data_IF_224820286128
#
_entry.id   IF_224820286128
#
_cell.length_a   1.000
_cell.length_b   1.000
_cell.length_c   1.000
_cell.angle_alpha   90.00
_cell.angle_beta   90.00
_cell.angle_gamma   90.00
#
_symmetry.space_group_name_H-M   'P 1'
#
loop_
_entity.id
_entity.type
_entity.pdbx_description
1 polymer ?
#
# COMPACT_ATOMS: atom_id res chain seq x y z
N UNK A 1 -12.74 -5.26 -21.58
CA UNK A 1 -11.58 -5.66 -20.73
C UNK A 1 -11.29 -4.67 -19.56
N UNK A 2 -10.41 -5.18 -18.77
CA UNK A 2 -10.10 -4.30 -17.36
C UNK A 2 -8.99 -3.04 -18.43
N UNK A 3 -9.39 -1.82 -17.73
CA UNK A 3 -8.60 -0.78 -17.89
C UNK A 3 -7.03 -0.72 -17.30
N UNK A 4 -6.29 -0.19 -18.41
CA UNK A 4 -4.73 0.31 -17.86
C UNK A 4 -4.73 1.13 -17.10
N UNK A 5 -6.05 2.35 -16.53
CA UNK A 5 -6.32 3.14 -15.07
C UNK A 5 -6.44 2.39 -14.25
N UNK A 6 -7.60 1.51 -14.43
CA UNK A 6 -7.78 0.64 -12.67
C UNK A 6 -6.85 -0.27 -12.66
N UNK A 7 -6.18 -1.08 -13.46
CA UNK A 7 -5.06 -2.13 -13.33
C UNK A 7 -3.80 -0.79 -12.70
N UNK A 8 -3.55 0.08 -13.05
CA UNK A 8 -2.54 1.14 -12.67
C UNK A 8 -3.12 1.58 -10.69
N UNK A 9 -4.39 1.84 -10.75
CA UNK A 9 -4.98 1.82 -9.49
C UNK A 9 -4.53 0.89 -8.61
N UNK A 10 -4.81 -0.29 -8.90
CA UNK A 10 -4.48 -1.90 -8.26
C UNK A 10 -3.53 -1.98 -7.96
N UNK A 11 -2.36 -1.70 -8.30
CA UNK A 11 -0.61 -1.74 -8.76
C UNK A 11 -0.30 -0.56 -7.63
N UNK A 12 -0.85 0.61 -7.31
CA UNK A 12 -0.27 1.72 -6.60
C UNK A 12 -0.89 1.39 -5.06
N UNK A 13 -2.19 0.47 -5.07
CA UNK A 13 -2.34 0.07 -3.78
C UNK A 13 -1.94 -0.89 -3.20
N UNK A 14 -1.40 -1.78 -3.98
CA UNK A 14 -0.48 -2.79 -3.46
C UNK A 14 0.99 -2.78 -3.25
N UNK A 15 1.63 -1.30 -3.94
CA UNK A 15 2.89 -1.06 -4.03
C UNK A 15 3.02 -0.19 -2.50
N UNK A 16 2.19 0.34 -2.21
CA UNK A 16 2.23 1.22 -0.65
C UNK A 16 2.17 0.77 0.36
N UNK A 17 0.64 -0.35 0.39
CA UNK A 17 1.05 -1.25 1.67
C UNK A 17 2.33 -1.82 2.12
N UNK A 18 3.13 -2.61 1.35
CA UNK A 18 4.52 -3.37 1.38
C UNK A 18 5.66 -2.70 1.82
N UNK A 19 5.32 -1.46 1.42
CA UNK A 19 6.37 -0.17 1.69
C UNK A 19 6.75 -0.65 3.32
N UNK A 20 6.23 -0.50 4.00
CA UNK A 20 6.15 -0.18 5.57
C UNK A 20 6.70 -1.32 6.25
N UNK A 21 6.88 -2.50 5.77
CA UNK A 21 7.21 -3.88 5.98
C UNK A 21 8.64 -4.36 5.15
N UNK A 22 9.25 -3.38 4.25
CA UNK A 22 9.94 -4.31 3.24
C UNK A 22 11.44 -3.56 4.18
N UNK A 23 12.60 -4.47 4.25
CA UNK A 23 13.74 -3.63 4.26
C UNK A 23 14.81 -3.57 3.19
N UNK A 24 14.02 -3.20 2.22
CA UNK A 24 14.62 -2.81 1.16
C UNK A 24 14.20 -1.34 0.84
N UNK A 25 13.31 -0.67 1.39
CA UNK A 25 12.85 0.14 1.25
C UNK A 25 13.71 1.37 1.87
N UNK A 26 14.46 1.86 0.97
CA UNK A 26 15.69 2.99 1.36
C UNK A 26 15.21 4.36 2.54
N UNK A 27 14.48 4.34 2.80
CA UNK A 27 14.20 4.75 4.76
C UNK A 27 13.86 4.22 5.60
N UNK A 28 13.87 3.00 5.49
CA UNK A 28 13.77 1.75 6.15
C UNK A 28 14.85 1.69 7.30
N UNK A 29 16.06 1.55 7.50
CA UNK A 29 17.13 1.91 8.00
C UNK A 29 17.60 2.64 8.93
N UNK A 30 16.75 4.04 8.30
CA UNK A 30 16.44 5.12 9.28
C UNK A 30 15.23 5.44 10.39
N UNK A 31 14.13 4.75 9.97
CA UNK A 31 12.85 4.15 10.67
C UNK A 31 13.74 3.35 11.84
N UNK A 32 14.54 2.50 11.70
CA UNK A 32 14.99 1.78 12.83
C UNK A 32 15.65 2.50 14.04
N UNK A 33 16.68 3.05 12.81
CA UNK A 33 17.45 4.17 14.15
C UNK A 33 16.74 5.38 15.10
N UNK A 34 15.26 5.51 14.72
CA UNK A 34 14.77 6.48 15.11
C UNK A 34 13.80 5.61 16.40
N UNK A 35 13.77 4.48 15.80
CA UNK A 35 12.46 3.46 16.90
C UNK A 35 13.94 3.50 17.93
N UNK A 36 15.05 3.02 17.65
CA UNK A 36 16.03 3.07 18.53
C UNK A 36 16.80 3.82 19.67
N UNK A 37 15.97 5.27 19.18
CA UNK A 37 16.03 6.30 20.23
C UNK A 37 15.48 6.01 21.48
N UNK A 38 14.19 5.34 21.39
CA UNK A 38 13.33 5.02 22.55
C UNK A 38 13.63 3.44 22.76
N UNK A 39 13.84 2.67 21.74
CA UNK A 39 13.41 1.11 21.89
C UNK A 39 14.91 0.71 21.56
N UNK A 40 15.91 0.76 22.76
CA UNK A 40 17.19 0.02 22.23
C UNK A 40 17.39 -1.16 21.67
N UNK A 41 16.48 -2.43 22.12
CA UNK A 41 16.22 -3.52 21.47
C UNK A 41 15.77 -3.44 19.97
N UNK A 42 15.26 -2.22 19.45
CA UNK A 42 14.42 -2.61 17.93
C UNK A 42 15.26 -2.84 16.91
N UNK A 43 15.11 -3.86 15.85
CA UNK A 43 16.04 -4.20 14.42
C UNK A 43 14.75 -4.07 13.64
N UNK A 44 15.29 -5.21 12.62
CA UNK A 44 14.90 -4.65 11.20
C UNK A 44 13.64 -5.46 11.41
N UNK A 45 14.27 -7.12 11.61
CA UNK A 45 12.63 -8.01 12.07
C UNK A 45 11.81 -7.25 13.08
N UNK A 46 12.54 -6.62 14.20
CA UNK A 46 11.06 -6.21 15.28
C UNK A 46 10.43 -5.13 14.42
N UNK A 47 10.84 -3.80 13.85
CA UNK A 47 10.38 -2.97 13.05
C UNK A 47 9.17 -3.69 12.29
N UNK A 48 9.53 -4.18 10.95
CA UNK A 48 9.03 -4.92 10.46
C UNK A 48 7.75 -6.01 10.71
N UNK A 49 8.02 -6.96 11.75
CA UNK A 49 6.67 -7.23 12.41
C UNK A 49 5.99 -6.39 13.52
N UNK A 50 6.11 -5.47 13.47
CA UNK A 50 5.28 -4.69 14.53
C UNK A 50 4.62 -3.98 13.47
N UNK A 51 5.28 -3.82 12.42
CA UNK A 51 4.48 -2.93 11.20
C UNK A 51 3.68 -3.81 10.21
N UNK A 52 3.76 -5.14 10.57
CA UNK A 52 3.18 -6.22 9.47
C UNK A 52 1.25 -6.42 9.76
N UNK A 53 0.86 -6.25 11.08
CA UNK A 53 -0.46 -5.88 10.86
C UNK A 53 -0.58 -4.72 10.42
N UNK A 54 -0.16 -3.39 10.27
CA UNK A 54 -0.55 -2.14 9.69
C UNK A 54 -0.51 -2.32 8.22
N UNK A 55 0.25 -3.11 7.91
CA UNK A 55 0.23 -3.63 6.09
C UNK A 55 -0.83 -4.31 6.10
N UNK A 56 -0.87 -5.32 6.71
CA UNK A 56 -2.11 -6.35 6.43
C UNK A 56 -3.64 -5.33 6.61
N UNK A 57 -4.13 -4.41 7.61
CA UNK A 57 -4.82 -3.97 7.67
C UNK A 57 -5.11 -2.99 6.40
N UNK A 58 -3.80 -2.49 6.03
CA UNK A 58 -4.39 -1.22 5.12
C UNK A 58 -4.34 -2.08 3.50
N UNK A 59 -3.53 -3.19 3.47
CA UNK A 59 -3.79 -4.06 2.05
C UNK A 59 -5.48 -4.44 1.99
N UNK A 60 -6.13 -4.75 3.15
CA UNK A 60 -7.83 -5.45 3.24
C UNK A 60 -8.18 -4.05 2.85
N UNK A 61 -8.30 -3.18 4.12
CA UNK A 61 -9.14 -1.60 3.93
C UNK A 61 -9.05 -0.88 2.48
N UNK A 62 -7.79 -0.91 1.77
CA UNK A 62 -7.21 0.15 0.75
C UNK A 62 -7.72 -0.76 -0.45
N UNK A 63 -7.88 -1.84 -0.60
CA UNK A 63 -8.42 -3.13 -1.76
C UNK A 63 -9.89 -2.83 -1.41
N UNK A 64 -10.85 -2.84 0.09
CA UNK A 64 -12.07 -3.08 -0.30
C UNK A 64 -12.61 -1.08 -0.61
N UNK A 65 -12.01 -0.59 -0.27
CA UNK A 65 -12.02 0.66 -1.08
C UNK A 65 -11.84 1.17 -2.32
N UNK A 66 -10.93 0.36 -2.91
CA UNK A 66 -11.03 0.61 -4.66
C UNK A 66 -11.99 -0.13 -5.28
N UNK A 67 -12.14 -1.39 -4.45
CA UNK A 67 -13.54 -2.07 -5.10
C UNK A 67 -14.91 -1.36 -5.07
N UNK A 68 -15.02 -0.61 -3.70
CA UNK A 68 -15.94 0.03 -3.49
C UNK A 68 -16.24 1.07 -4.35
N UNK A 69 -14.82 1.89 -4.41
CA UNK A 69 -15.13 2.97 -6.00
C UNK A 69 -15.22 2.55 -7.16
N UNK A 70 -14.88 1.63 -7.76
CA UNK A 70 -15.30 1.21 -8.75
C UNK A 70 -16.62 0.43 -8.73
N UNK A 71 -17.41 0.28 -7.64
CA UNK A 71 -19.00 -0.18 -7.80
C UNK A 71 -19.86 1.00 -7.95
N UNK A 72 -19.70 2.19 -6.84
CA UNK A 72 -20.41 3.46 -7.28
C UNK A 72 -19.75 4.40 -8.56
N UNK A 73 -18.82 3.78 -9.25
CA UNK A 73 -18.33 4.17 -10.42
C UNK A 73 -17.98 6.03 -10.95
N UNK A 74 -17.69 6.38 -9.85
CA UNK A 74 -17.00 7.58 -9.99
C UNK A 74 -15.53 7.52 -10.24
N UNK A 75 -15.62 8.41 -11.24
CA UNK A 75 -13.76 8.16 -12.41
C UNK A 75 -12.66 8.34 -11.01
N UNK A 76 -11.88 7.51 -11.87
CA UNK A 76 -10.62 7.48 -10.56
C UNK A 76 -9.66 8.67 -11.36
N UNK A 77 -9.97 9.71 -12.04
CA UNK A 77 -9.29 10.40 -12.56
C UNK A 77 -10.12 11.28 -14.00
N UNK A 78 -9.45 12.03 -14.46
CA UNK A 78 -9.86 12.71 -15.96
C UNK A 78 -9.81 11.68 -16.92
N UNK A 79 -10.63 11.59 -17.51
CA UNK A 79 -10.30 10.30 -18.96
C UNK A 79 -9.91 8.97 -18.17
N UNK A 80 -10.30 8.61 -16.67
CA UNK A 80 -10.04 7.20 -16.36
C UNK A 80 -11.21 6.31 -16.59
N UNK A 81 -11.74 5.85 -17.48
CA UNK A 81 -12.49 5.06 -17.22
C UNK A 81 -12.38 3.68 -16.62
N UNK A 82 -13.07 2.29 -16.04
CA UNK A 82 -12.73 1.39 -15.14
C UNK A 82 -12.93 0.12 -16.22
N UNK A 83 -13.59 0.32 -17.67
CA UNK A 83 -13.66 -0.85 -18.34
C UNK A 83 -13.25 0.22 -19.75
N UNK A 84 -12.81 -0.89 -21.06
CA UNK A 84 -12.79 -0.75 -22.37
C UNK A 84 -13.85 -1.79 -23.16
N UNK A 85 -14.85 -1.23 -23.32
CA UNK A 85 -14.90 -2.10 -24.57
C UNK A 85 -14.46 -2.02 -25.54
N UNK A 86 -14.50 -3.15 -26.16
CA UNK A 86 -13.82 -3.45 -27.26
C UNK A 86 -14.78 -3.20 -28.92
#
# INVERSE_FOLDING_TARGET
>A
GISPELSQAAYRVGDSVSNIISPLMVFFPLVVVYCQRYVKSTGIGTLASLMMPFSIAMLIGWSIFLVLYWMVGIPLGIQAPYTYTM
#
